data_IF_625526543501
#
_entry.id   IF_625526543501
#
_cell.length_a   1.000
_cell.length_b   1.000
_cell.length_c   1.000
_cell.angle_alpha   90.00
_cell.angle_beta   90.00
_cell.angle_gamma   90.00
#
_symmetry.space_group_name_H-M   'P 1'
#
loop_
_entity.id
_entity.type
_entity.pdbx_description
1 polymer ?
#
# COMPACT_ATOMS: atom_id res chain seq x y z
N UNK A 1 3.73 -6.97 20.33
CA UNK A 1 4.41 -6.18 19.42
C UNK A 1 4.50 -6.59 18.23
N UNK A 2 3.69 -5.87 16.98
CA UNK A 2 3.75 -6.50 15.62
C UNK A 2 5.15 -6.60 15.06
N UNK A 3 5.59 -7.81 14.62
CA UNK A 3 6.91 -7.97 13.77
C UNK A 3 7.03 -8.09 12.37
N UNK A 4 7.92 -7.57 11.92
CA UNK A 4 8.27 -7.27 10.25
C UNK A 4 7.77 -8.29 9.66
N UNK A 5 7.53 -9.38 9.99
CA UNK A 5 6.93 -10.61 9.22
C UNK A 5 5.53 -10.66 9.31
N UNK A 6 4.81 -10.16 10.23
CA UNK A 6 3.40 -10.37 10.38
C UNK A 6 2.67 -9.11 9.98
N UNK A 7 3.51 -7.81 9.39
CA UNK A 7 3.37 -7.00 8.65
C UNK A 7 3.05 -7.23 6.99
N UNK A 8 4.45 -8.10 6.80
CA UNK A 8 4.75 -8.34 5.19
C UNK A 8 3.11 -9.49 5.11
N UNK A 9 3.25 -10.53 6.09
CA UNK A 9 1.62 -11.38 5.58
C UNK A 9 0.53 -10.25 5.83
N UNK A 10 0.40 -9.50 6.55
CA UNK A 10 -0.37 -8.49 6.23
C UNK A 10 -0.44 -8.02 4.70
N UNK A 11 0.16 -8.27 4.20
CA UNK A 11 0.40 -7.58 2.49
C UNK A 11 -0.16 -8.61 1.74
N UNK A 12 0.16 -9.65 2.47
CA UNK A 12 0.02 -10.74 0.91
C UNK A 12 -1.50 -11.09 1.17
N UNK A 13 -1.97 -10.91 2.11
CA UNK A 13 -3.05 -11.44 2.38
C UNK A 13 -3.68 -12.50 2.14
N UNK A 14 -4.88 -13.00 0.92
CA UNK A 14 -5.08 -14.15 0.65
C UNK A 14 -4.53 -14.48 -0.37
N UNK A 15 -3.32 -13.89 -0.95
CA UNK A 15 -2.45 -14.33 -1.80
C UNK A 15 -1.46 -15.40 -1.46
N UNK A 16 -0.93 -15.80 -2.58
CA UNK A 16 0.17 -16.82 -2.27
C UNK A 16 1.20 -16.59 -2.72
N UNK A 17 2.36 -17.14 -1.31
CA UNK A 17 3.71 -16.47 -1.11
C UNK A 17 4.41 -16.86 -2.86
N UNK A 18 4.19 -17.57 -3.75
CA UNK A 18 4.46 -17.57 -4.82
C UNK A 18 4.18 -16.50 -5.98
N UNK A 19 3.37 -15.93 -6.10
CA UNK A 19 2.36 -14.86 -6.62
C UNK A 19 2.13 -13.69 -6.02
N UNK A 20 2.59 -13.50 -4.39
CA UNK A 20 3.31 -12.42 -4.25
C UNK A 20 4.66 -11.96 -4.25
N UNK A 21 5.43 -13.31 -4.41
CA UNK A 21 7.11 -13.22 -4.74
C UNK A 21 6.91 -12.93 -6.05
N UNK A 22 6.26 -13.43 -7.13
CA UNK A 22 6.41 -12.47 -8.74
C UNK A 22 6.29 -11.14 -8.47
N UNK A 23 4.89 -10.78 -7.82
CA UNK A 23 4.51 -9.25 -8.06
C UNK A 23 5.83 -8.21 -7.16
N UNK A 24 6.51 -8.68 -6.59
CA UNK A 24 6.93 -7.90 -6.01
C UNK A 24 9.01 -8.82 -6.62
N UNK A 25 9.11 -8.80 -7.83
CA UNK A 25 10.25 -9.86 -8.04
C UNK A 25 11.19 -10.48 -6.79
N UNK A 26 10.46 -11.43 -5.86
CA UNK A 26 11.15 -12.08 -5.12
C UNK A 26 10.94 -13.80 -5.04
N UNK A 27 12.00 -14.28 -4.66
CA UNK A 27 11.38 -15.85 -4.86
C UNK A 27 10.19 -16.44 -3.96
N UNK A 28 9.34 -17.02 -3.63
CA UNK A 28 9.05 -17.78 -2.57
C UNK A 28 9.58 -18.07 -1.17
N UNK A 29 10.45 -18.18 -1.44
CA UNK A 29 11.12 -18.68 -0.35
C UNK A 29 11.76 -17.35 0.85
N UNK A 30 12.32 -17.01 -0.07
CA UNK A 30 12.71 -15.38 0.41
C UNK A 30 11.58 -14.32 1.02
N UNK A 31 10.37 -14.49 0.70
CA UNK A 31 9.04 -14.49 1.68
C UNK A 31 8.97 -14.91 2.38
N UNK A 32 8.76 -16.68 2.64
CA UNK A 32 8.67 -17.41 3.45
C UNK A 32 9.60 -16.69 4.84
N UNK A 33 10.81 -16.69 3.83
CA UNK A 33 12.09 -16.60 5.32
C UNK A 33 11.20 -15.39 6.23
N UNK A 34 11.07 -14.14 5.33
CA UNK A 34 10.68 -12.68 5.90
C UNK A 34 9.42 -12.53 6.81
N UNK A 35 8.14 -13.42 6.63
CA UNK A 35 6.79 -13.80 6.98
C UNK A 35 7.44 -14.58 8.05
N UNK A 36 8.35 -15.43 9.08
CA UNK A 36 8.64 -16.18 9.30
C UNK A 36 9.84 -15.88 10.34
N UNK A 37 10.00 -14.27 10.39
CA UNK A 37 11.13 -13.90 11.03
C UNK A 37 12.50 -14.65 11.29
N UNK A 38 12.47 -15.49 10.27
CA UNK A 38 13.77 -16.39 9.70
C UNK A 38 14.69 -15.34 8.93
N UNK A 39 14.58 -14.00 8.63
CA UNK A 39 15.43 -13.41 8.16
C UNK A 39 14.78 -12.03 7.78
N UNK A 40 15.45 -10.54 8.01
CA UNK A 40 14.85 -9.00 7.93
C UNK A 40 15.23 -8.86 6.55
N UNK A 41 14.36 -8.20 5.86
CA UNK A 41 14.37 -7.41 4.56
C UNK A 41 15.44 -6.62 4.84
N UNK A 42 16.78 -6.39 3.61
CA UNK A 42 17.69 -5.67 3.72
C UNK A 42 16.89 -4.10 2.81
N UNK A 43 17.97 -3.62 2.30
CA UNK A 43 18.19 -2.23 1.42
C UNK A 43 17.08 -2.98 0.16
N UNK A 44 17.72 -3.87 -0.77
CA UNK A 44 17.27 -4.24 -2.14
C UNK A 44 16.23 -5.18 -1.71
N UNK A 45 15.95 -6.06 -1.04
CA UNK A 45 14.51 -5.86 -0.75
C UNK A 45 13.00 -5.25 -0.26
N UNK A 46 13.51 -3.76 0.63
CA UNK A 46 12.94 -3.14 0.92
C UNK A 46 12.13 -2.21 -0.34
N UNK A 47 13.09 -2.09 -1.51
CA UNK A 47 13.58 -1.33 -3.00
C UNK A 47 12.17 -1.99 -3.48
N UNK A 48 12.58 -3.76 -3.67
CA UNK A 48 11.72 -4.05 -4.21
C UNK A 48 10.03 -4.33 -4.00
N UNK A 49 9.48 -4.18 -2.41
CA UNK A 49 8.74 -3.86 -1.91
C UNK A 49 8.00 -2.15 -2.55
N UNK A 50 8.94 -1.40 -2.41
CA UNK A 50 8.90 0.04 -2.54
C UNK A 50 7.96 -0.12 -4.29
N UNK A 51 8.57 -0.94 -5.50
CA UNK A 51 8.27 -1.19 -6.81
C UNK A 51 7.29 -1.79 -6.93
N UNK A 52 7.04 -2.49 -5.74
CA UNK A 52 5.81 -3.45 -5.77
C UNK A 52 4.04 -2.35 -5.05
N UNK A 53 4.41 -0.84 -4.79
CA UNK A 53 3.75 0.09 -4.40
C UNK A 53 3.77 -0.53 -2.85
N UNK A 54 4.68 -0.44 -1.81
CA UNK A 54 4.38 -0.94 -0.50
C UNK A 54 5.46 -0.09 -0.10
N UNK A 55 4.69 0.83 1.37
CA UNK A 55 5.93 1.09 2.24
C UNK A 55 6.72 0.91 2.89
N UNK A 56 7.85 1.49 2.77
CA UNK A 56 9.11 0.90 3.26
C UNK A 56 8.94 1.22 5.03
N UNK A 57 8.67 2.18 4.90
CA UNK A 57 8.29 2.57 6.47
C UNK A 57 7.43 2.26 7.21
N UNK A 58 6.18 1.58 6.66
CA UNK A 58 5.14 0.73 7.39
C UNK A 58 5.63 -0.40 7.72
N UNK A 59 6.24 -1.47 6.28
CA UNK A 59 6.69 -2.84 6.40
C UNK A 59 7.92 -2.24 8.07
N UNK A 60 8.87 -1.73 8.04
CA UNK A 60 9.83 -1.89 9.08
C UNK A 60 9.18 -1.20 10.44
N UNK A 61 8.17 -0.26 10.71
CA UNK A 61 7.61 0.08 11.89
C UNK A 61 6.17 0.14 11.85
N UNK A 62 5.04 0.12 11.19
CA UNK A 62 4.04 -0.12 10.99
C UNK A 62 3.26 0.94 11.56
N UNK A 63 4.04 2.27 11.14
CA UNK A 63 3.43 3.16 11.57
C UNK A 63 3.35 3.95 9.74
N UNK A 64 1.80 5.03 9.66
CA UNK A 64 1.27 5.10 8.17
C UNK A 64 0.61 4.05 7.58
N UNK A 65 0.37 4.39 6.48
CA UNK A 65 0.02 3.99 5.49
C UNK A 65 1.24 2.56 4.83
N UNK A 66 0.01 1.53 4.46
CA UNK A 66 1.05 0.77 3.93
C UNK A 66 1.46 0.28 2.21
N UNK A 67 0.56 1.10 1.44
CA UNK A 67 1.30 1.73 0.44
C UNK A 67 1.47 2.87 -0.15
N UNK A 68 2.48 2.90 -0.97
CA UNK A 68 3.02 4.26 -1.37
C UNK A 68 1.49 4.61 -1.90
N UNK A 69 0.88 6.03 -1.83
CA UNK A 69 0.58 6.90 -2.80
C UNK A 69 1.03 7.45 -3.44
N UNK A 70 1.78 6.95 -5.11
CA UNK A 70 2.25 7.54 -5.57
C UNK A 70 1.22 8.22 -6.72
N UNK A 71 1.13 9.48 -6.48
CA UNK A 71 -0.09 10.34 -6.87
C UNK A 71 0.08 10.44 -9.04
N UNK A 72 -0.43 9.47 -9.02
CA UNK A 72 -1.27 9.52 -10.33
C UNK A 72 -2.56 8.29 -10.26
N UNK A 73 -2.97 7.83 -8.97
CA UNK A 73 -4.18 7.41 -8.50
C UNK A 73 -4.97 8.94 -8.32
N UNK A 74 -5.30 9.46 -8.81
CA UNK A 74 -6.57 10.06 -8.38
C UNK A 74 -7.22 9.14 -7.66
N UNK A 75 -7.73 9.32 -6.29
CA UNK A 75 -8.96 8.72 -5.75
C UNK A 75 -9.92 9.38 -7.19
N UNK A 76 -10.88 8.19 -6.64
CA UNK A 76 -12.12 8.74 -8.11
C UNK A 76 -12.58 9.15 -6.71
N UNK A 77 -12.56 10.17 -6.19
CA UNK A 77 -13.33 10.65 -4.72
C UNK A 77 -14.97 11.15 -6.57
N UNK A 78 -15.75 10.45 -5.07
CA UNK A 78 -17.49 10.60 -5.56
C UNK A 78 -17.06 11.79 -6.99
N UNK A 79 -17.74 11.15 -8.04
CA UNK A 79 -18.05 12.97 -8.98
C UNK A 79 -17.92 13.62 -8.49
N UNK A 80 -16.93 15.19 -8.83
CA UNK A 80 -17.17 16.11 -8.20
C UNK A 80 -18.49 17.21 -8.81
N UNK A 81 -18.96 16.49 -9.61
CA UNK A 81 -20.23 16.84 -10.38
C UNK A 81 -21.28 17.19 -9.65
N UNK A 82 -21.04 17.01 -8.52
CA UNK A 82 -22.51 17.29 -6.91
C UNK A 82 -21.88 18.27 -6.64
N UNK A 83 -20.72 18.80 -6.65
CA UNK A 83 -20.96 20.00 -5.76
C UNK A 83 -20.59 21.50 -6.73
N UNK A 84 -20.74 20.78 -8.00
CA UNK A 84 -21.19 22.21 -9.13
C UNK A 84 -22.63 22.93 -9.07
N UNK A 85 -23.65 21.39 -8.96
CA UNK A 85 -24.90 21.66 -8.43
C UNK A 85 -25.36 22.31 -7.09
N UNK A 86 -24.51 22.25 -6.40
CA UNK A 86 -24.84 23.06 -4.87
C UNK A 86 -23.93 24.48 -5.02
N UNK A 87 -23.31 24.66 -5.79
CA UNK A 87 -22.43 26.06 -6.37
C UNK A 87 -23.36 26.70 -6.89
N UNK A 88 -24.28 26.52 -7.77
CA UNK A 88 -25.35 27.33 -8.69
C UNK A 88 -26.33 27.85 -8.20
N UNK A 89 -26.66 26.67 -7.09
CA UNK A 89 -28.22 26.75 -6.19
C UNK A 89 -27.50 27.79 -5.16
N UNK A 90 -26.38 28.21 -4.65
CA UNK A 90 -26.11 29.24 -3.94
C UNK A 90 -25.99 30.78 -4.35
N UNK A 91 -26.01 30.78 -5.37
CA UNK A 91 -25.82 32.30 -6.00
C UNK A 91 -27.36 32.53 -6.39
N UNK A 92 -28.14 31.87 -6.02
CA UNK A 92 -29.60 32.36 -5.99
C UNK A 92 -30.14 32.64 -4.15
N UNK A 93 -29.20 32.11 -3.88
CA UNK A 93 -29.96 32.61 -2.42
C UNK A 93 -28.96 33.68 -1.86
N UNK A 94 -28.03 33.62 -2.69
CA UNK A 94 -26.91 35.46 -2.18
C UNK A 94 -27.74 36.69 -2.78
N UNK A 95 -28.66 36.52 -3.59
CA UNK A 95 -29.07 37.67 -4.06
C UNK A 95 -30.12 38.51 -3.35
#
# INVERSE_FOLDING_TARGET
MATIGSRIKLLIGDDSFENFGLKVNMSKQTISKYVNNKRKPDADALTKFIRGGYSANWILTGIGNPYINTQNTIFKTKDLSEYDLVAESIKDILK
#
